data_IF_186508401537
#
_entry.id   IF_186508401537
#
_cell.length_a   1.000
_cell.length_b   1.000
_cell.length_c   1.000
_cell.angle_alpha   90.00
_cell.angle_beta   90.00
_cell.angle_gamma   90.00
#
_symmetry.space_group_name_H-M   'P 1'
#
loop_
_entity.id
_entity.type
_entity.pdbx_description
1 polymer ?
#
# COMPACT_ATOMS: atom_id res chain seq x y z
N UNK A 1 4.67 -81.98 1.37
CA UNK A 1 4.39 -81.45 0.03
C UNK A 1 3.23 -80.63 0.49
N UNK A 2 2.04 -81.26 0.70
CA UNK A 2 0.96 -80.61 1.51
C UNK A 2 1.04 -79.07 1.89
N UNK A 3 1.62 -78.78 2.83
CA UNK A 3 1.50 -77.51 3.57
C UNK A 3 2.31 -76.55 2.97
N UNK A 4 3.36 -76.78 2.64
CA UNK A 4 4.35 -75.73 1.44
C UNK A 4 3.34 -75.39 0.56
N UNK A 5 2.49 -76.06 0.25
CA UNK A 5 1.68 -75.31 -1.29
C UNK A 5 0.63 -74.56 -0.66
N UNK A 6 -0.26 -74.90 0.20
CA UNK A 6 -1.11 -73.88 0.83
C UNK A 6 -0.36 -72.46 1.31
N UNK A 7 1.05 -72.39 1.71
CA UNK A 7 1.15 -71.15 2.59
C UNK A 7 1.41 -70.42 1.30
N UNK A 8 2.45 -71.40 0.32
CA UNK A 8 2.76 -70.49 -1.01
C UNK A 8 1.46 -69.59 -1.82
N UNK A 9 0.09 -70.35 -1.60
CA UNK A 9 -1.24 -69.56 -2.36
C UNK A 9 -1.31 -68.56 -1.35
N UNK A 10 -1.52 -68.74 0.29
CA UNK A 10 -1.96 -67.79 1.14
C UNK A 10 -1.07 -66.14 0.91
N UNK A 11 0.14 -67.14 0.16
CA UNK A 11 1.63 -65.19 0.69
C UNK A 11 0.78 -65.15 -0.79
N UNK A 12 0.62 -65.68 -1.88
CA UNK A 12 0.30 -64.92 -3.07
C UNK A 12 -1.15 -64.29 -3.11
N UNK A 13 -2.03 -64.65 -2.38
CA UNK A 13 -3.17 -63.85 -2.30
C UNK A 13 -3.02 -62.48 -1.49
N UNK A 14 -1.67 -62.95 -0.31
CA UNK A 14 -1.84 -61.47 0.60
C UNK A 14 -0.77 -60.59 -0.94
N UNK A 15 0.03 -60.95 -0.87
CA UNK A 15 0.82 -60.02 -1.65
C UNK A 15 -0.25 -59.60 -2.84
N UNK A 16 -0.89 -60.07 -3.54
CA UNK A 16 -1.73 -59.89 -4.54
C UNK A 16 -3.11 -58.94 -4.14
N UNK A 17 -3.49 -58.72 -3.02
CA UNK A 17 -3.87 -57.53 -2.43
C UNK A 17 -3.43 -56.64 -1.51
N UNK A 18 -2.53 -56.62 -1.47
CA UNK A 18 -1.15 -55.52 -1.01
C UNK A 18 -0.63 -55.33 -2.60
N UNK A 19 -0.47 -55.45 -3.69
CA UNK A 19 -0.62 -54.78 -5.11
C UNK A 19 -1.81 -54.14 -5.57
N UNK A 20 -3.07 -54.66 -4.79
CA UNK A 20 -4.53 -54.52 -5.37
C UNK A 20 -4.70 -53.15 -4.64
N UNK A 21 -3.91 -53.23 -3.43
CA UNK A 21 -4.12 -52.06 -2.27
C UNK A 21 -2.55 -50.62 -2.69
N UNK A 22 -2.14 -51.07 -3.19
CA UNK A 22 -0.52 -50.41 -3.99
C UNK A 22 -1.06 -49.39 -5.27
N UNK A 23 -2.08 -50.54 -6.05
CA UNK A 23 -2.57 -49.78 -7.36
C UNK A 23 -3.60 -48.67 -7.45
N UNK A 24 -4.51 -48.94 -5.91
CA UNK A 24 -5.56 -48.53 -5.56
C UNK A 24 -5.06 -46.63 -4.81
N UNK A 25 -3.57 -46.82 -4.53
CA UNK A 25 -3.35 -45.56 -4.62
C UNK A 25 -2.77 -44.56 -5.47
N UNK A 26 -3.29 -45.12 -6.74
CA UNK A 26 -2.32 -43.84 -8.21
C UNK A 26 -3.89 -43.33 -8.60
N UNK A 27 -4.92 -44.08 -8.83
CA UNK A 27 -6.33 -43.81 -9.01
C UNK A 27 -6.76 -42.62 -8.05
N UNK A 28 -6.89 -41.28 -8.50
CA UNK A 28 -8.42 -40.12 -7.56
C UNK A 28 -9.26 -40.96 -6.83
N UNK A 29 -9.36 -41.50 -5.80
CA UNK A 29 -10.71 -41.79 -5.00
C UNK A 29 -11.58 -39.99 -5.28
N UNK A 30 -12.21 -40.40 -6.08
CA UNK A 30 -13.71 -39.39 -6.06
C UNK A 30 -14.75 -39.95 -5.27
N UNK A 31 -14.97 -39.12 -4.20
CA UNK A 31 -15.88 -39.45 -3.09
C UNK A 31 -17.03 -38.24 -3.62
N UNK A 32 -17.77 -38.39 -4.50
CA UNK A 32 -19.12 -37.87 -4.47
C UNK A 32 -19.89 -38.44 -3.75
N UNK A 33 -19.82 -38.19 -2.03
CA UNK A 33 -20.73 -38.73 -1.17
C UNK A 33 -21.83 -37.81 -0.85
N UNK A 34 -23.26 -37.63 -1.65
CA UNK A 34 -24.34 -37.02 -0.66
C UNK A 34 -24.42 -37.34 0.61
N UNK A 35 -23.54 -36.57 1.23
CA UNK A 35 -23.59 -36.54 2.67
C UNK A 35 -22.46 -35.37 3.42
N UNK A 36 -22.75 -34.81 4.65
CA UNK A 36 -22.43 -34.03 5.95
C UNK A 36 -21.42 -33.04 5.45
N UNK A 37 -20.94 -32.92 4.17
CA UNK A 37 -19.86 -31.16 4.00
C UNK A 37 -20.62 -30.52 2.57
N UNK A 38 -20.20 -29.41 2.87
CA UNK A 38 -20.48 -28.66 1.70
C UNK A 38 -19.58 -28.98 0.70
N UNK A 39 -18.45 -29.37 0.39
CA UNK A 39 -17.20 -29.68 -0.37
C UNK A 39 -17.40 -31.01 -1.35
N UNK A 40 -17.16 -31.13 -2.59
CA UNK A 40 -16.62 -31.86 -3.23
C UNK A 40 -15.18 -32.42 -3.33
N UNK A 41 -14.72 -33.33 -3.17
CA UNK A 41 -13.09 -33.49 -2.51
C UNK A 41 -12.92 -34.43 -3.58
N UNK A 42 -11.15 -33.98 -3.80
CA UNK A 42 -10.50 -35.40 -4.22
C UNK A 42 -9.39 -35.66 -2.94
N UNK A 43 -8.82 -37.17 -2.55
CA UNK A 43 -8.15 -37.26 -1.46
C UNK A 43 -6.87 -37.89 -2.44
N UNK A 44 -5.62 -37.50 -1.94
CA UNK A 44 -4.58 -37.90 -2.68
C UNK A 44 -3.76 -37.74 -1.80
N UNK A 45 -2.77 -39.10 -1.78
CA UNK A 45 -1.48 -38.89 -0.76
C UNK A 45 -2.07 -38.47 0.93
N UNK A 46 -3.08 -38.94 1.29
CA UNK A 46 -3.45 -37.87 3.03
C UNK A 46 -3.80 -36.88 3.00
N UNK A 47 -3.75 -36.03 1.61
CA UNK A 47 -4.43 -35.03 1.75
C UNK A 47 -6.25 -34.47 0.96
N UNK A 48 -6.66 -33.93 1.05
CA UNK A 48 -8.12 -33.26 0.26
C UNK A 48 -7.63 -32.01 -0.67
N UNK A 49 -8.29 -32.40 -1.88
CA UNK A 49 -8.12 -31.04 -3.08
C UNK A 49 -10.04 -30.50 -3.01
N UNK A 50 -10.19 -29.23 -2.92
CA UNK A 50 -11.81 -28.85 -2.67
C UNK A 50 -11.78 -28.76 -4.89
N UNK A 51 -12.71 -29.90 -5.10
CA UNK A 51 -13.02 -29.44 -6.97
C UNK A 51 -14.57 -28.59 -7.19
N UNK A 52 -15.58 -28.76 -6.30
CA UNK A 52 -16.59 -27.98 -6.29
C UNK A 52 -16.86 -27.89 -4.54
N UNK A 53 -17.73 -26.61 -4.66
CA UNK A 53 -18.20 -26.16 -3.48
C UNK A 53 -20.16 -26.20 -3.77
N UNK A 54 -20.79 -26.73 -2.89
CA UNK A 54 -22.35 -27.49 -2.96
C UNK A 54 -23.36 -27.05 -2.93
N UNK A 55 -22.98 -26.00 -1.82
CA UNK A 55 -23.89 -25.02 -0.89
C UNK A 55 -24.34 -23.54 -1.31
N UNK A 56 -25.06 -22.91 -1.28
CA UNK A 56 -25.62 -21.87 -1.86
C UNK A 56 -25.24 -20.73 -0.76
N UNK A 57 -24.19 -20.98 0.39
CA UNK A 57 -24.18 -20.04 1.70
C UNK A 57 -22.54 -19.01 0.58
N UNK A 58 -23.10 -17.47 1.55
CA UNK A 58 -22.05 -16.96 0.65
C UNK A 58 -21.32 -16.47 1.60
N UNK A 59 -21.05 -16.55 2.66
CA UNK A 59 -20.01 -16.61 4.01
C UNK A 59 -19.59 -18.13 3.93
N UNK A 60 -18.27 -18.36 3.55
CA UNK A 60 -17.79 -19.45 3.26
C UNK A 60 -16.36 -19.66 4.20
N UNK A 61 -16.28 -20.51 4.98
CA UNK A 61 -14.97 -21.15 5.77
C UNK A 61 -14.45 -21.95 4.96
N UNK A 62 -12.73 -22.06 4.17
CA UNK A 62 -12.63 -23.47 3.92
C UNK A 62 -11.32 -23.91 5.35
N UNK A 63 -12.25 -25.37 5.87
CA UNK A 63 -11.44 -25.87 6.76
C UNK A 63 -10.16 -26.38 6.72
N UNK A 64 -9.45 -26.41 7.49
CA UNK A 64 -8.17 -27.15 7.47
C UNK A 64 -8.01 -28.38 7.19
N UNK A 65 -8.94 -29.07 7.66
CA UNK A 65 -9.15 -30.65 7.36
C UNK A 65 -10.48 -30.68 6.57
N UNK A 66 -11.03 -31.67 5.79
CA UNK A 66 -12.35 -32.23 5.00
C UNK A 66 -12.23 -33.95 5.61
N UNK A 67 -12.88 -34.06 6.36
CA UNK A 67 -13.04 -35.81 6.57
C UNK A 67 -11.80 -36.64 7.30
N UNK A 68 -11.55 -35.42 8.25
CA UNK A 68 -9.81 -35.58 8.67
C UNK A 68 -8.87 -35.59 7.75
N UNK A 69 -9.17 -35.26 6.55
CA UNK A 69 -7.86 -34.89 5.57
C UNK A 69 -7.23 -33.38 5.46
N UNK A 70 -6.29 -33.34 5.62
CA UNK A 70 -5.58 -31.90 5.59
C UNK A 70 -5.71 -31.29 4.12
N UNK A 71 -6.37 -30.07 4.06
CA UNK A 71 -7.10 -29.32 2.69
C UNK A 71 -5.85 -28.94 2.02
N UNK A 72 -5.37 -29.26 1.32
CA UNK A 72 -3.70 -28.09 0.73
C UNK A 72 -4.10 -27.87 -0.80
N UNK A 73 -4.93 -28.33 -1.51
CA UNK A 73 -5.59 -27.75 -2.30
C UNK A 73 -7.15 -27.11 -2.89
N UNK A 74 -7.31 -25.47 -3.60
CA UNK A 74 -8.54 -25.18 -4.16
C UNK A 74 -8.56 -25.33 -5.64
N UNK A 75 -9.38 -26.53 -6.17
CA UNK A 75 -8.95 -26.35 -7.70
C UNK A 75 -9.90 -25.15 -8.34
N UNK A 76 -9.78 -25.05 -10.00
CA UNK A 76 -10.56 -24.07 -10.19
C UNK A 76 -11.42 -24.10 -10.07
N UNK A 77 -12.83 -23.14 -10.48
CA UNK A 77 -13.80 -23.03 -10.28
C UNK A 77 -15.08 -23.81 -9.63
N UNK A 78 -14.40 -23.67 -8.53
CA UNK A 78 -14.91 -24.63 -7.22
C UNK A 78 -16.35 -23.66 -6.63
N UNK A 79 -16.49 -22.82 -6.83
CA UNK A 79 -17.46 -22.16 -6.39
C UNK A 79 -18.25 -20.77 -7.59
N UNK A 80 -18.63 -21.85 -8.49
CA UNK A 80 -19.08 -21.60 -10.29
C UNK A 80 -20.39 -20.96 -9.98
N UNK A 81 -21.04 -22.14 -9.17
CA UNK A 81 -22.61 -22.27 -9.18
C UNK A 81 -23.09 -20.76 -8.15
N UNK A 82 -22.49 -19.94 -7.76
CA UNK A 82 -22.65 -19.37 -6.61
C UNK A 82 -23.71 -17.93 -7.14
N UNK A 83 -23.14 -17.62 -8.63
CA UNK A 83 -23.65 -16.76 -9.07
C UNK A 83 -22.89 -15.25 -8.83
N UNK A 84 -23.46 -14.39 -9.55
CA UNK A 84 -23.02 -12.93 -9.20
C UNK A 84 -23.47 -12.22 -7.77
N UNK A 85 -23.29 -13.36 -6.63
CA UNK A 85 -23.41 -12.90 -5.37
C UNK A 85 -22.02 -12.67 -4.40
N UNK A 86 -21.85 -10.87 -4.41
CA UNK A 86 -20.11 -11.15 -3.26
C UNK A 86 -20.59 -12.19 -2.18
N UNK A 87 -19.18 -12.97 -2.56
CA UNK A 87 -19.10 -14.34 -1.29
C UNK A 87 -17.56 -13.51 -0.07
N UNK A 88 -17.68 -13.97 0.54
CA UNK A 88 -16.69 -14.03 1.73
C UNK A 88 -16.17 -15.24 1.84
N UNK A 89 -14.78 -15.28 1.57
CA UNK A 89 -14.34 -16.14 1.07
C UNK A 89 -13.08 -16.44 2.12
N UNK A 90 -13.13 -17.64 3.53
CA UNK A 90 -12.07 -17.44 4.30
C UNK A 90 -11.26 -18.83 3.93
N UNK A 91 -9.88 -18.57 3.51
CA UNK A 91 -9.14 -19.55 3.06
C UNK A 91 -7.76 -19.41 3.76
N UNK A 92 -7.32 -20.50 5.06
CA UNK A 92 -6.08 -20.59 5.12
C UNK A 92 -4.81 -20.50 4.46
N UNK A 93 -3.59 -20.33 4.79
CA UNK A 93 -2.49 -19.80 4.51
C UNK A 93 -1.55 -20.68 3.99
N UNK A 94 -2.02 -22.33 4.34
CA UNK A 94 -1.51 -23.25 3.84
C UNK A 94 -1.79 -24.16 3.50
N UNK A 95 -2.97 -23.50 1.83
CA UNK A 95 -3.46 -23.97 1.30
C UNK A 95 -3.52 -23.29 -0.05
N UNK A 96 -3.03 -24.16 -0.73
CA UNK A 96 -2.72 -23.72 -2.79
C UNK A 96 -3.90 -23.32 -3.43
N UNK A 97 -3.99 -22.21 -3.78
CA UNK A 97 -5.15 -22.10 -4.58
C UNK A 97 -5.00 -21.70 -6.51
N UNK A 98 -5.94 -22.81 -7.00
CA UNK A 98 -5.49 -22.41 -8.61
C UNK A 98 -5.97 -21.42 -9.13
N UNK A 99 -5.17 -20.64 -10.00
CA UNK A 99 -5.38 -19.28 -10.48
C UNK A 99 -6.76 -18.82 -10.91
N UNK A 100 -7.65 -19.88 -10.88
CA UNK A 100 -9.64 -18.86 -11.19
C UNK A 100 -10.21 -19.95 -10.17
N UNK A 101 -10.43 -19.79 -8.93
CA UNK A 101 -11.79 -19.87 -8.44
C UNK A 101 -12.80 -19.96 -8.81
N UNK A 102 -12.91 -19.27 -9.71
CA UNK A 102 -14.47 -18.96 -10.58
C UNK A 102 -13.99 -18.76 -12.08
N UNK A 103 -15.39 -19.12 -12.72
CA UNK A 103 -15.45 -18.95 -13.96
C UNK A 103 -15.15 -17.77 -14.44
N UNK A 104 -14.27 -17.25 -16.05
CA UNK A 104 -14.11 -16.27 -16.32
C UNK A 104 -14.84 -14.95 -16.50
N UNK A 105 -15.95 -15.48 -16.60
CA UNK A 105 -17.34 -14.33 -16.55
C UNK A 105 -18.17 -13.95 -15.69
N UNK A 106 -17.40 -13.00 -14.77
CA UNK A 106 -18.54 -11.78 -14.45
C UNK A 106 -18.76 -12.68 -13.22
N UNK A 107 -18.08 -12.69 -11.91
CA UNK A 107 -18.24 -13.06 -10.73
C UNK A 107 -17.23 -12.26 -9.56
N UNK A 108 -17.67 -12.25 -8.75
CA UNK A 108 -16.93 -11.41 -7.65
C UNK A 108 -16.49 -11.49 -6.12
N UNK A 109 -15.54 -12.07 -5.48
CA UNK A 109 -15.66 -12.29 -4.01
C UNK A 109 -14.65 -11.35 -3.10
N UNK A 110 -14.73 -11.52 -2.00
CA UNK A 110 -13.70 -11.56 -1.11
C UNK A 110 -13.17 -12.35 -0.42
N UNK A 111 -11.79 -12.32 -0.34
CA UNK A 111 -10.71 -12.89 0.82
C UNK A 111 -10.35 -12.40 1.69
N UNK A 112 -10.33 -12.91 2.89
CA UNK A 112 -10.60 -12.33 4.50
C UNK A 112 -9.55 -13.26 5.27
N UNK A 113 -8.45 -12.77 5.80
CA UNK A 113 -7.33 -13.42 6.15
C UNK A 113 -7.25 -12.72 7.51
N UNK A 114 -7.24 -13.79 9.00
CA UNK A 114 -7.65 -13.39 10.21
C UNK A 114 -7.41 -13.12 10.96
N UNK A 115 -5.73 -12.54 11.07
CA UNK A 115 -5.10 -11.49 12.06
C UNK A 115 -5.31 -10.35 12.34
N UNK A 116 -6.13 -9.81 11.57
CA UNK A 116 -6.82 -8.57 12.28
C UNK A 116 -8.18 -8.49 11.09
N UNK A 117 -9.16 -7.24 11.68
CA UNK A 117 -10.45 -7.33 10.86
C UNK A 117 -10.14 -6.68 9.55
N UNK A 118 -8.97 -7.14 8.42
CA UNK A 118 -8.97 -6.43 7.53
C UNK A 118 -9.66 -7.51 5.98
N UNK A 119 -10.27 -6.39 5.22
CA UNK A 119 -10.51 -7.09 3.74
C UNK A 119 -9.21 -7.58 3.00
N UNK A 120 -9.25 -8.20 2.84
CA UNK A 120 -7.54 -8.70 2.62
C UNK A 120 -6.92 -8.46 1.05
N UNK A 121 -8.22 -9.05 0.19
CA UNK A 121 -8.07 -9.31 -1.08
C UNK A 121 -9.49 -9.46 -1.62
N UNK A 122 -9.92 -8.82 -2.37
CA UNK A 122 -11.06 -8.93 -3.77
C UNK A 122 -10.13 -9.22 -5.29
N UNK A 123 -11.55 -10.06 -5.23
CA UNK A 123 -10.91 -11.04 -6.49
C UNK A 123 -12.40 -10.67 -7.41
N UNK A 124 -12.62 -9.49 -8.14
CA UNK A 124 -14.13 -9.33 -8.81
C UNK A 124 -14.04 -8.75 -9.47
N UNK A 125 -15.00 -8.98 -10.34
CA UNK A 125 -15.46 -7.69 -11.52
C UNK A 125 -16.55 -6.67 -11.51
N UNK A 126 -17.23 -6.74 -10.02
CA UNK A 126 -18.98 -5.41 -10.47
C UNK A 126 -17.75 -3.86 -10.44
N UNK A 127 -18.79 -3.27 -11.12
CA UNK A 127 -18.45 -2.05 -11.37
C UNK A 127 -19.03 -1.50 -10.29
N UNK A 128 -19.72 -1.83 -8.99
CA UNK A 128 -20.28 -0.98 -8.00
C UNK A 128 -20.08 -2.01 -6.99
N UNK A 129 -19.25 -1.83 -6.04
CA UNK A 129 -18.83 -2.45 -5.10
C UNK A 129 -19.18 -2.16 -3.64
N UNK A 130 -19.49 -2.32 -2.30
CA UNK A 130 -20.17 -2.06 -1.37
C UNK A 130 -19.71 -3.40 -0.55
N UNK A 131 -18.71 -2.83 0.31
CA UNK A 131 -18.08 -3.59 1.26
C UNK A 131 -19.05 -3.57 2.56
N UNK A 132 -19.13 -4.54 3.11
CA UNK A 132 -19.85 -4.84 4.44
C UNK A 132 -19.37 -4.38 5.95
N UNK A 133 -20.09 -4.09 6.53
CA UNK A 133 -19.48 -2.80 8.06
C UNK A 133 -18.92 -4.70 8.57
N UNK A 134 -19.37 -5.56 8.32
CA UNK A 134 -19.17 -6.97 8.70
C UNK A 134 -19.41 -8.14 8.37
N UNK A 135 -18.21 -9.16 8.55
CA UNK A 135 -18.44 -10.34 8.41
C UNK A 135 -18.15 -11.58 9.13
N UNK A 136 -19.20 -12.63 9.47
CA UNK A 136 -18.98 -13.31 10.41
C UNK A 136 -19.48 -12.66 11.50
N UNK A 137 -19.95 -11.77 12.03
CA UNK A 137 -20.34 -11.39 12.91
C UNK A 137 -19.44 -10.23 13.47
N UNK A 138 -18.27 -9.81 12.67
CA UNK A 138 -17.20 -9.32 13.48
C UNK A 138 -16.92 -8.06 12.12
N UNK A 139 -16.89 -7.22 12.73
CA UNK A 139 -16.45 -5.67 11.93
C UNK A 139 -15.28 -5.71 11.00
N UNK A 140 -15.92 -5.05 9.60
CA UNK A 140 -14.50 -4.66 8.84
C UNK A 140 -14.00 -3.22 9.75
N UNK A 141 -12.69 -3.34 9.69
CA UNK A 141 -12.25 -2.26 10.00
C UNK A 141 -11.07 -1.45 9.60
N UNK A 142 -10.32 -2.57 8.43
CA UNK A 142 -10.05 -1.77 7.54
C UNK A 142 -9.85 -2.71 6.04
N UNK A 143 -8.91 -1.70 5.28
CA UNK A 143 -8.91 -2.69 4.03
C UNK A 143 -7.20 -2.94 3.46
N UNK A 144 -6.78 -4.03 3.84
CA UNK A 144 -4.99 -4.78 3.92
C UNK A 144 -4.76 -4.12 2.55
N UNK A 145 -2.94 -3.92 2.69
CA UNK A 145 -2.47 -3.88 1.34
C UNK A 145 -2.82 -4.57 -0.18
N UNK A 146 -2.66 -3.80 -0.96
CA UNK A 146 -3.42 -4.44 -2.24
C UNK A 146 -4.26 -5.04 -2.44
N UNK A 147 -5.46 -4.82 -1.30
CA UNK A 147 -6.50 -5.81 -1.42
C UNK A 147 -7.77 -5.69 -2.78
N UNK A 148 -7.76 -4.36 -3.36
CA UNK A 148 -8.45 -4.00 -4.60
C UNK A 148 -7.17 -4.04 -6.05
N UNK A 149 -5.87 -4.09 -5.86
CA UNK A 149 -5.10 -4.08 -6.40
C UNK A 149 -5.43 -4.28 -7.89
N UNK A 150 -5.26 -3.95 -9.31
CA UNK A 150 -6.25 -3.72 -10.87
C UNK A 150 -7.37 -4.09 -10.70
N UNK A 151 -8.07 -4.08 -9.55
CA UNK A 151 -9.69 -4.55 -9.65
C UNK A 151 -10.44 -3.49 -10.74
N UNK A 152 -11.41 -3.34 -11.39
CA UNK A 152 -11.42 -2.48 -12.36
C UNK A 152 -13.10 -2.25 -12.03
N UNK A 153 -13.75 -1.70 -10.60
CA UNK A 153 -14.75 -1.17 -10.45
C UNK A 153 -14.72 0.32 -10.35
N UNK A 154 -16.09 0.93 -10.61
CA UNK A 154 -16.41 2.31 -11.16
C UNK A 154 -16.74 3.16 -9.86
N UNK A 155 -17.07 2.64 -8.57
CA UNK A 155 -17.77 2.86 -7.46
C UNK A 155 -17.33 2.35 -6.11
N UNK A 156 -16.89 2.69 -5.08
CA UNK A 156 -16.41 1.28 -3.52
C UNK A 156 -16.99 2.30 -3.04
N UNK A 157 -18.14 1.73 -2.05
CA UNK A 157 -18.29 2.28 -0.91
C UNK A 157 -17.77 1.74 0.41
N UNK A 158 -17.08 2.59 1.30
CA UNK A 158 -16.34 1.76 2.43
C UNK A 158 -17.16 2.18 3.55
N UNK A 159 -17.35 0.83 4.14
CA UNK A 159 -18.59 0.84 5.51
C UNK A 159 -17.59 2.30 6.83
N UNK A 160 -18.65 2.54 7.58
CA UNK A 160 -18.51 3.50 8.47
C UNK A 160 -17.59 2.85 9.82
N UNK A 161 -17.71 1.18 9.56
CA UNK A 161 -16.42 0.62 10.62
C UNK A 161 -15.14 0.59 10.32
N UNK A 162 -14.38 1.01 8.85
CA UNK A 162 -13.26 1.15 8.40
C UNK A 162 -12.18 2.21 9.24
N UNK A 163 -10.97 2.20 9.82
CA UNK A 163 -10.24 3.31 9.99
C UNK A 163 -9.29 3.39 9.03
N UNK A 164 -9.05 2.55 8.25
CA UNK A 164 -7.76 2.39 7.85
C UNK A 164 -7.90 1.87 6.55
N UNK A 165 -7.29 2.39 5.65
CA UNK A 165 -6.67 2.14 4.12
C UNK A 165 -5.45 2.06 3.84
N UNK A 166 -5.00 0.40 3.81
CA UNK A 166 -3.63 -0.39 3.37
C UNK A 166 -3.42 0.17 2.17
N UNK A 167 -1.50 -0.12 1.76
CA UNK A 167 -0.45 0.65 1.08
C UNK A 167 -1.34 -0.47 -0.24
N UNK A 168 -1.47 0.55 -1.40
CA UNK A 168 -1.73 0.05 -2.74
C UNK A 168 -2.92 -0.60 -3.04
N UNK A 169 -4.07 -0.43 -1.53
CA UNK A 169 -5.12 -1.25 -1.91
C UNK A 169 -6.27 -0.77 -3.12
N UNK A 170 -5.94 0.05 -3.78
CA UNK A 170 -6.75 0.56 -5.05
C UNK A 170 -5.56 0.71 -5.81
N UNK A 171 -4.80 0.03 -5.94
CA UNK A 171 -3.19 0.49 -7.15
C UNK A 171 -4.08 0.08 -8.72
N UNK A 172 -3.40 0.87 -9.20
CA UNK A 172 -3.95 0.52 -10.60
C UNK A 172 -5.68 0.75 -10.98
N UNK A 173 -6.62 0.82 -10.26
CA UNK A 173 -8.00 0.80 -10.27
C UNK A 173 -8.67 2.15 -11.46
N UNK A 174 -7.83 2.02 -12.80
CA UNK A 174 -8.18 3.36 -13.60
C UNK A 174 -9.87 3.44 -13.88
N UNK A 175 -10.32 2.68 -13.64
CA UNK A 175 -12.38 3.05 -13.83
C UNK A 175 -12.76 3.00 -12.56
N UNK A 176 -12.19 3.13 -11.52
CA UNK A 176 -12.32 3.49 -10.22
C UNK A 176 -12.90 5.11 -10.11
N UNK A 177 -13.98 6.02 -10.36
CA UNK A 177 -14.41 7.10 -10.86
C UNK A 177 -14.54 7.88 -9.14
N UNK A 178 -15.53 6.49 -7.98
CA UNK A 178 -16.27 7.24 -6.94
C UNK A 178 -15.76 6.50 -5.98
N UNK A 179 -15.14 7.32 -4.40
CA UNK A 179 -14.78 6.14 -3.71
C UNK A 179 -15.92 7.33 -2.43
N UNK A 180 -16.50 6.15 -2.02
CA UNK A 180 -17.44 6.91 -0.44
C UNK A 180 -16.16 6.58 0.86
N UNK A 181 -15.56 7.02 1.12
CA UNK A 181 -14.50 7.08 2.26
C UNK A 181 -15.34 7.03 3.84
N UNK A 182 -15.24 6.26 4.93
CA UNK A 182 -16.00 6.39 6.22
C UNK A 182 -15.65 7.67 6.95
N UNK A 183 -16.11 8.10 7.44
CA UNK A 183 -16.27 9.38 8.30
C UNK A 183 -15.59 8.87 9.57
N UNK A 184 -14.97 7.74 9.68
CA UNK A 184 -13.59 7.61 10.83
C UNK A 184 -12.66 6.85 10.64
N UNK A 185 -12.38 7.09 9.50
CA UNK A 185 -10.72 7.07 8.30
C UNK A 185 -9.61 8.01 8.65
N UNK A 186 -8.69 7.37 9.41
CA UNK A 186 -7.88 7.71 10.28
C UNK A 186 -6.03 8.00 8.60
N UNK A 187 -6.19 7.02 8.88
CA UNK A 187 -5.34 6.88 7.77
C UNK A 187 -5.46 6.32 5.97
N UNK A 188 -4.94 6.92 5.17
CA UNK A 188 -4.44 6.71 3.67
C UNK A 188 -3.02 5.83 3.49
N UNK A 189 -2.76 4.77 3.13
CA UNK A 189 -1.21 4.81 3.25
C UNK A 189 -0.95 4.57 2.11
N UNK A 190 0.51 4.74 1.91
CA UNK A 190 1.46 4.29 0.72
C UNK A 190 0.66 3.96 -0.92
N UNK A 191 0.64 4.58 -1.39
CA UNK A 191 0.44 4.43 -2.84
C UNK A 191 -1.12 3.67 -3.00
N UNK A 192 -1.74 4.07 -2.09
CA UNK A 192 -3.64 3.71 -1.70
C UNK A 192 -4.13 3.55 -2.67
N UNK A 193 -4.15 4.59 -3.74
CA UNK A 193 -5.16 5.41 -4.47
C UNK A 193 -4.22 5.46 -6.46
N UNK A 194 -2.86 4.75 -5.90
CA UNK A 194 -1.65 5.38 -7.21
C UNK A 194 -2.18 4.85 -8.21
N UNK A 195 -2.22 5.51 -9.48
CA UNK A 195 -2.73 5.05 -11.15
C UNK A 195 -4.53 4.59 -10.93
N UNK A 196 -5.11 5.41 -9.80
CA UNK A 196 -6.28 5.34 -9.85
C UNK A 196 -7.50 6.06 -10.82
N UNK A 197 -8.26 5.78 -11.27
CA UNK A 197 -9.67 6.74 -12.17
C UNK A 197 -9.93 7.84 -11.07
N UNK A 198 -9.74 7.87 -10.02
CA UNK A 198 -10.59 8.37 -8.87
C UNK A 198 -10.25 9.94 -9.71
N UNK A 199 -11.65 10.85 -9.54
CA UNK A 199 -11.34 12.21 -9.55
C UNK A 199 -11.92 13.39 -8.58
N UNK A 200 -12.72 12.91 -7.90
CA UNK A 200 -12.70 13.91 -6.58
C UNK A 200 -12.58 12.55 -5.71
N UNK A 201 -12.41 13.22 -4.43
CA UNK A 201 -12.08 12.67 -3.15
C UNK A 201 -13.11 13.64 -2.04
N UNK A 202 -13.81 13.76 -1.47
CA UNK A 202 -14.30 13.99 -0.09
C UNK A 202 -13.42 13.33 1.03
N UNK A 203 -12.61 14.25 1.88
CA UNK A 203 -11.77 13.40 2.94
C UNK A 203 -12.87 13.64 4.51
N UNK A 204 -12.68 13.13 5.15
CA UNK A 204 -13.53 12.81 6.43
C UNK A 204 -12.15 13.69 7.28
N UNK A 205 -12.78 14.30 8.63
CA UNK A 205 -12.09 14.86 9.35
C UNK A 205 -11.17 14.48 10.28
N UNK A 206 -11.33 13.35 10.31
CA UNK A 206 -10.65 12.28 10.78
C UNK A 206 -9.09 12.07 10.42
N UNK A 207 -9.12 11.84 8.96
CA UNK A 207 -8.17 11.90 8.21
C UNK A 207 -6.44 12.56 8.94
N UNK A 208 -5.80 11.87 8.99
CA UNK A 208 -4.75 12.91 9.98
C UNK A 208 -3.73 12.36 9.13
N UNK A 209 -3.27 11.06 8.29
CA UNK A 209 -2.17 10.69 7.44
C UNK A 209 -2.64 10.43 6.03
N UNK A 210 -2.28 11.00 5.00
CA UNK A 210 -2.01 10.82 3.58
C UNK A 210 -0.10 10.49 3.33
N UNK A 211 -0.27 9.00 2.98
CA UNK A 211 1.16 8.27 2.91
C UNK A 211 1.85 8.61 1.37
N UNK A 212 2.66 8.18 1.00
CA UNK A 212 3.82 8.35 0.31
C UNK A 212 3.04 8.29 -1.37
N UNK A 213 2.97 8.93 -1.96
CA UNK A 213 2.15 8.46 -3.51
C UNK A 213 1.21 8.00 -3.59
N UNK A 214 0.23 8.43 -2.04
CA UNK A 214 -0.81 7.34 -2.19
C UNK A 214 -2.22 8.12 -2.83
N UNK A 215 -1.96 9.12 -4.15
CA UNK A 215 -2.67 9.56 -5.00
C UNK A 215 -2.11 9.77 -6.16
N UNK A 216 -0.39 9.59 -6.10
CA UNK A 216 0.08 9.95 -7.20
C UNK A 216 -0.33 8.97 -8.62
N UNK A 217 -0.30 10.25 -9.91
CA UNK A 217 -0.74 9.54 -11.16
C UNK A 217 -2.53 9.20 -11.17
N UNK A 218 -3.19 9.37 -10.43
CA UNK A 218 -4.74 9.26 -10.48
C UNK A 218 -5.18 10.51 -11.31
N UNK A 219 -6.36 10.33 -11.47
CA UNK A 219 -7.20 11.01 -11.66
C UNK A 219 -7.93 12.71 -11.38
N UNK A 220 -7.01 12.42 -9.97
CA UNK A 220 -7.82 13.40 -8.93
C UNK A 220 -7.74 15.01 -9.45
N UNK A 221 -8.97 15.96 -9.30
CA UNK A 221 -9.09 17.01 -10.03
C UNK A 221 -10.14 17.43 -9.01
N UNK A 222 -10.26 17.18 -7.67
CA UNK A 222 -10.93 17.59 -6.71
C UNK A 222 -10.56 17.30 -5.25
N UNK A 223 -10.43 18.34 -4.42
CA UNK A 223 -10.18 17.56 -3.17
C UNK A 223 -11.19 18.45 -2.11
N UNK A 224 -11.38 17.52 -1.14
CA UNK A 224 -11.89 18.95 -0.29
C UNK A 224 -11.67 18.19 1.42
N UNK A 225 -11.28 19.04 2.50
CA UNK A 225 -11.03 18.50 3.38
C UNK A 225 -9.47 18.12 3.85
N UNK A 226 -8.69 18.99 3.15
CA UNK A 226 -7.08 18.63 3.00
C UNK A 226 -6.84 19.33 4.09
N UNK A 227 -7.47 21.04 4.68
CA UNK A 227 -7.29 21.56 5.47
C UNK A 227 -6.98 21.09 7.08
N UNK A 228 -7.44 19.81 7.55
CA UNK A 228 -7.43 18.97 8.28
C UNK A 228 -6.15 17.76 8.64
N UNK A 229 -5.58 17.79 7.82
CA UNK A 229 -4.54 16.45 7.29
C UNK A 229 -3.32 17.21 7.99
N UNK A 230 -2.95 16.22 9.02
CA UNK A 230 -1.62 16.80 10.01
C UNK A 230 -0.28 16.30 9.15
N UNK A 231 -0.47 14.88 8.21
CA UNK A 231 0.54 14.48 7.64
C UNK A 231 0.34 14.26 6.40
N UNK A 232 0.84 14.39 5.41
CA UNK A 232 0.97 14.59 4.06
C UNK A 232 2.23 14.06 3.17
N UNK A 233 2.40 12.76 3.06
CA UNK A 233 3.80 12.48 2.88
C UNK A 233 4.24 12.66 1.49
N UNK A 234 5.59 12.15 1.33
CA UNK A 234 6.03 12.82 0.11
C UNK A 234 5.14 12.23 -1.47
N UNK A 235 4.97 12.91 -2.21
CA UNK A 235 4.33 12.71 -3.68
C UNK A 235 2.76 12.69 -3.30
N UNK A 236 2.17 12.21 -2.50
CA UNK A 236 1.24 12.04 -2.28
C UNK A 236 -0.20 12.28 -3.57
N UNK A 237 0.16 13.50 -4.12
CA UNK A 237 -0.57 13.60 -5.16
C UNK A 237 0.56 13.85 -6.57
N UNK A 238 1.14 13.80 -6.30
CA UNK A 238 1.98 13.55 -7.72
C UNK A 238 1.44 13.56 -8.83
N UNK A 239 1.92 14.50 -10.06
CA UNK A 239 1.20 13.94 -11.57
C UNK A 239 -0.16 13.88 -11.37
N UNK A 240 -1.08 14.61 -10.40
CA UNK A 240 -2.59 14.46 -10.22
C UNK A 240 -3.04 16.26 -11.08
N UNK A 241 -4.25 15.91 -11.83
CA UNK A 241 -4.38 16.90 -12.36
C UNK A 241 -5.27 18.04 -11.11
N UNK A 242 -5.24 17.73 -10.37
CA UNK A 242 -5.07 18.47 -9.27
C UNK A 242 -4.23 19.06 -8.28
N UNK A 243 -2.84 18.33 -8.75
CA UNK A 243 -1.11 19.40 -7.92
C UNK A 243 -1.09 19.72 -9.41
N UNK A 244 -1.56 19.41 -10.70
CA UNK A 244 -0.75 20.53 -11.70
C UNK A 244 -1.48 21.53 -12.23
N UNK A 245 -3.06 21.62 -11.73
CA UNK A 245 -3.56 22.81 -11.53
C UNK A 245 -3.60 24.19 -10.84
N UNK A 246 -2.33 23.84 -9.50
CA UNK A 246 -1.71 24.91 -8.68
C UNK A 246 -1.28 25.51 -9.31
N UNK A 247 -1.02 26.84 -9.02
CA UNK A 247 -0.13 27.95 -9.64
C UNK A 247 0.72 27.74 -8.73
N UNK A 248 1.77 28.88 -9.97
CA UNK A 248 3.16 29.11 -9.22
C UNK A 248 4.20 28.13 -9.13
N UNK A 249 5.55 28.64 -8.90
CA UNK A 249 6.66 27.33 -8.66
C UNK A 249 6.77 26.68 -7.29
N UNK A 250 5.84 27.17 -6.39
CA UNK A 250 5.87 26.91 -5.24
C UNK A 250 4.40 25.79 -4.86
N UNK A 251 4.47 24.62 -5.26
CA UNK A 251 3.50 23.87 -4.57
C UNK A 251 3.24 23.54 -2.74
N UNK A 252 2.48 24.53 -2.52
CA UNK A 252 2.03 24.53 -1.02
C UNK A 252 0.53 23.44 -0.80
N UNK A 253 0.70 23.23 -0.04
CA UNK A 253 -0.66 22.66 1.15
C UNK A 253 -0.58 23.52 2.35
N UNK A 254 -1.39 24.08 2.22
CA UNK A 254 -1.59 25.20 3.66
C UNK A 254 -0.45 25.90 3.51
N UNK A 255 0.71 25.41 5.07
CA UNK A 255 1.77 26.04 5.36
C UNK A 255 3.24 25.16 4.93
N UNK A 256 2.96 24.02 4.51
CA UNK A 256 3.70 23.38 3.86
C UNK A 256 4.33 23.33 2.62
N UNK A 257 5.52 23.34 2.02
CA UNK A 257 6.27 22.85 0.64
C UNK A 257 6.34 21.55 0.23
N UNK A 258 5.54 21.42 -0.68
CA UNK A 258 5.71 19.72 -1.11
C UNK A 258 6.03 19.62 -2.43
N UNK A 259 6.78 20.51 -3.76
CA UNK A 259 6.77 20.60 -4.34
C UNK A 259 7.86 22.25 -5.41
N UNK A 260 9.08 22.48 -5.24
CA UNK A 260 9.08 23.20 -6.53
C UNK A 260 9.50 23.16 -7.57
N UNK A 261 9.15 23.70 -8.53
CA UNK A 261 8.71 23.04 -10.13
C UNK A 261 9.31 24.81 -10.15
N UNK A 262 10.28 25.72 -10.07
CA UNK A 262 10.51 26.34 -10.82
C UNK A 262 12.02 26.00 -11.41
N UNK A 263 12.29 27.24 -12.34
CA UNK A 263 13.50 27.27 -13.18
C UNK A 263 14.48 28.05 -12.38
N UNK A 264 14.47 28.37 -11.63
CA UNK A 264 15.89 29.45 -10.92
C UNK A 264 16.47 28.69 -10.30
N UNK A 265 17.77 28.58 -10.33
CA UNK A 265 18.97 27.84 -9.69
C UNK A 265 19.28 28.09 -8.60
N UNK A 266 19.10 29.83 -7.59
CA UNK A 266 18.97 30.36 -6.52
C UNK A 266 17.51 31.01 -6.25
N UNK A 267 17.09 29.64 -5.25
CA UNK A 267 15.92 30.30 -4.87
C UNK A 267 15.43 30.30 -3.34
N UNK A 268 14.92 31.69 -3.44
CA UNK A 268 14.28 32.06 -2.21
C UNK A 268 12.89 31.40 -1.53
N UNK A 269 12.55 30.61 -0.76
CA UNK A 269 11.48 30.00 -0.56
C UNK A 269 10.08 31.07 0.40
N UNK A 270 8.85 31.07 0.46
CA UNK A 270 7.77 31.96 0.89
C UNK A 270 8.02 31.55 2.08
N UNK A 271 7.92 33.36 2.50
CA UNK A 271 7.67 33.06 3.83
C UNK A 271 6.32 33.29 4.76
N UNK A 272 5.34 32.42 3.92
CA UNK A 272 4.15 31.79 4.46
C UNK A 272 4.56 30.58 4.57
N UNK A 273 5.71 29.64 4.53
CA UNK A 273 5.43 28.32 4.86
C UNK A 273 6.13 28.30 5.59
N UNK A 274 5.99 26.72 6.90
CA UNK A 274 6.79 26.43 7.98
C UNK A 274 7.20 25.29 7.71
N UNK A 275 6.82 24.32 6.93
CA UNK A 275 7.06 23.02 6.64
C UNK A 275 7.74 22.98 5.37
N UNK A 276 9.21 22.43 5.41
CA UNK A 276 9.51 21.64 4.15
C UNK A 276 9.69 19.86 3.81
N UNK A 277 8.62 19.64 2.62
CA UNK A 277 8.22 17.91 3.09
C UNK A 277 8.41 17.88 1.51
N UNK A 278 9.57 17.44 0.84
CA UNK A 278 9.75 16.58 -0.12
C UNK A 278 10.14 17.81 -1.58
N UNK A 279 10.23 19.01 -1.01
CA UNK A 279 10.26 20.02 -1.64
C UNK A 279 11.40 20.49 -3.32
N UNK A 280 12.41 19.87 -3.13
CA UNK A 280 13.14 19.80 -4.32
C UNK A 280 13.27 18.53 -4.73
N UNK A 281 12.85 18.09 -5.39
CA UNK A 281 12.87 16.40 -5.92
C UNK A 281 13.46 16.36 -7.47
N UNK A 282 14.48 15.72 -7.83
CA UNK A 282 15.32 15.44 -9.33
C UNK A 282 15.10 13.51 -9.48
N UNK A 283 13.98 13.67 -10.50
CA UNK A 283 14.16 12.01 -11.26
C UNK A 283 13.90 12.25 -12.67
N UNK A 284 14.50 10.87 -13.04
CA UNK A 284 14.82 10.53 -14.20
C UNK A 284 12.91 11.12 -14.79
N UNK A 285 13.37 11.54 -15.92
CA UNK A 285 11.87 12.06 -16.76
C UNK A 285 10.82 12.74 -16.25
N UNK A 286 11.25 13.62 -15.09
CA UNK A 286 10.80 14.52 -14.21
C UNK A 286 11.22 15.74 -14.75
N UNK A 287 10.88 17.23 -15.66
CA UNK A 287 12.17 18.40 -15.67
C UNK A 287 12.31 19.01 -14.73
N UNK A 288 11.32 18.90 -13.38
CA UNK A 288 11.37 19.83 -12.45
C UNK A 288 11.87 19.50 -10.80
N UNK A 289 12.31 20.00 -9.96
CA UNK A 289 13.08 21.19 -10.31
C UNK A 289 14.23 20.40 -11.25
N UNK A 290 14.91 21.85 -11.56
CA UNK A 290 16.19 21.67 -12.55
C UNK A 290 17.23 21.21 -11.43
N UNK A 291 18.61 21.30 -11.46
CA UNK A 291 19.46 21.67 -10.67
C UNK A 291 19.25 22.84 -9.99
N UNK A 292 19.08 23.10 -8.78
CA UNK A 292 19.03 23.94 -7.98
C UNK A 292 20.38 24.18 -7.19
N UNK A 293 21.20 25.35 -7.34
CA UNK A 293 22.40 25.54 -6.39
C UNK A 293 22.47 26.39 -5.05
N UNK A 294 21.52 26.98 -5.38
CA UNK A 294 21.07 27.80 -3.89
C UNK A 294 19.84 27.78 -3.33
N UNK A 295 19.30 27.21 -1.90
CA UNK A 295 17.96 27.37 -1.32
C UNK A 295 18.40 28.42 -0.31
N UNK A 296 17.51 29.29 -0.34
CA UNK A 296 17.34 30.26 0.67
C UNK A 296 15.82 30.36 2.07
N UNK A 297 15.84 29.42 3.01
CA UNK A 297 14.93 28.71 4.29
C UNK A 297 14.49 30.32 4.96
N UNK A 298 13.23 30.91 4.42
CA UNK A 298 12.84 32.00 5.62
C UNK A 298 12.41 31.58 7.27
N UNK A 299 12.86 32.84 7.76
CA UNK A 299 12.65 32.23 9.31
C UNK A 299 11.08 31.99 10.11
N UNK A 300 10.24 31.76 8.96
CA UNK A 300 8.94 31.31 9.25
C UNK A 300 9.22 29.67 9.33
N UNK A 301 10.27 29.01 8.37
CA UNK A 301 10.28 27.61 8.63
C UNK A 301 10.99 27.02 9.71
N UNK A 302 10.04 26.04 10.41
CA UNK A 302 10.37 25.47 11.58
C UNK A 302 10.86 24.09 11.22
N UNK A 303 10.23 23.06 10.45
CA UNK A 303 10.40 21.93 10.02
C UNK A 303 10.85 21.36 8.42
N UNK A 304 12.14 20.41 8.46
CA UNK A 304 12.38 20.20 7.21
C UNK A 304 12.33 18.81 7.01
N UNK A 305 11.49 18.06 6.44
CA UNK A 305 11.47 16.60 6.28
C UNK A 305 12.49 15.85 5.36
N UNK A 306 12.87 14.39 5.76
CA UNK A 306 13.84 13.78 5.24
C UNK A 306 13.62 13.90 3.75
N UNK A 307 14.34 14.07 2.64
CA UNK A 307 14.33 13.69 1.16
C UNK A 307 14.12 15.27 1.05
N UNK A 308 13.63 16.21 1.57
CA UNK A 308 13.31 17.28 1.13
C UNK A 308 14.38 18.09 -0.04
N UNK A 309 15.51 17.80 -0.70
CA UNK A 309 16.34 17.72 -1.71
C UNK A 309 17.22 17.19 -1.71
N UNK A 310 16.01 15.65 -2.33
CA UNK A 310 16.51 14.87 -3.26
C UNK A 310 17.00 14.76 -4.63
N UNK A 311 17.86 14.06 -4.56
CA UNK A 311 18.92 14.18 -6.18
C UNK A 311 19.39 15.52 -6.44
N UNK A 312 19.29 16.22 -5.84
CA UNK A 312 20.04 17.52 -5.97
C UNK A 312 21.16 17.77 -5.68
N UNK A 313 22.37 17.98 -6.62
CA UNK A 313 23.69 17.74 -6.47
C UNK A 313 24.38 19.26 -6.45
N UNK A 314 25.55 19.14 -5.35
CA UNK A 314 26.18 20.64 -5.33
C UNK A 314 25.17 21.58 -4.87
N UNK A 315 24.38 21.27 -4.11
CA UNK A 315 23.40 22.11 -3.53
C UNK A 315 23.65 22.90 -1.84
N UNK A 316 24.03 24.57 -2.22
CA UNK A 316 23.63 25.21 -0.89
C UNK A 316 22.53 25.32 0.05
N UNK A 317 22.36 25.10 1.06
CA UNK A 317 20.94 25.11 1.67
C UNK A 317 21.43 26.05 2.93
N UNK A 318 20.37 27.49 2.82
CA UNK A 318 20.72 28.46 4.19
C UNK A 318 19.64 28.23 4.68
N UNK A 319 19.99 27.90 6.14
CA UNK A 319 18.74 27.37 6.88
C UNK A 319 19.00 28.21 8.55
N UNK A 320 18.04 29.06 8.73
CA UNK A 320 17.98 29.84 9.73
C UNK A 320 17.82 28.94 10.99
N UNK A 321 18.19 29.97 12.19
CA UNK A 321 18.00 29.00 13.14
C UNK A 321 16.82 29.09 13.71
N UNK A 322 16.09 29.28 12.95
CA UNK A 322 14.40 28.88 13.15
C UNK A 322 14.13 27.68 12.85
N UNK A 323 14.62 27.12 11.97
CA UNK A 323 14.43 25.70 12.09
C UNK A 323 15.04 24.61 13.12
N UNK A 324 14.10 24.55 13.92
CA UNK A 324 13.97 23.08 15.05
C UNK A 324 14.32 21.69 14.56
N UNK A 325 13.62 21.21 13.86
CA UNK A 325 13.12 19.84 13.41
C UNK A 325 13.81 19.38 11.83
N UNK A 326 14.58 19.01 12.23
CA UNK A 326 15.38 18.22 10.43
C UNK A 326 15.35 17.26 10.27
N UNK A 327 15.39 16.48 9.10
CA UNK A 327 14.85 15.20 8.22
C UNK A 327 13.90 14.51 9.21
N UNK A 328 14.32 12.96 9.38
CA UNK A 328 12.81 12.10 10.08
C UNK A 328 13.58 11.26 11.22
N UNK A 329 12.79 11.32 12.09
CA UNK A 329 13.13 10.18 13.67
C UNK A 329 12.12 9.21 13.84
N UNK A 330 11.97 8.69 11.90
CA UNK A 330 11.83 7.13 12.28
C UNK A 330 12.58 6.32 12.63
N UNK A 331 12.46 5.94 14.06
CA UNK A 331 13.40 4.41 14.42
C UNK A 331 12.68 3.30 14.06
N UNK A 332 11.90 3.33 12.90
CA UNK A 332 11.48 1.68 12.49
C UNK A 332 12.24 1.61 10.79
N UNK A 333 12.47 2.76 10.30
CA UNK A 333 13.31 2.39 9.30
C UNK A 333 14.94 1.96 9.24
N UNK A 334 15.45 1.17 8.31
CA UNK A 334 16.32 0.85 8.39
C UNK A 334 17.78 2.14 8.13
N UNK A 335 19.15 2.06 8.75
CA UNK A 335 19.94 3.12 8.80
C UNK A 335 20.38 3.03 7.30
N UNK A 336 20.16 2.30 6.40
CA UNK A 336 19.89 3.15 4.98
C UNK A 336 19.96 3.88 4.41
N UNK A 337 18.14 4.06 4.61
CA UNK A 337 17.04 4.92 4.23
C UNK A 337 16.73 5.95 5.65
N UNK A 338 18.57 6.58 5.35
CA UNK A 338 18.77 8.23 6.09
C UNK A 338 17.51 9.01 6.33
N UNK A 339 17.32 9.17 7.49
CA UNK A 339 16.21 10.45 7.62
C UNK A 339 16.83 11.82 7.63
N UNK A 340 17.53 12.15 6.26
CA UNK A 340 18.35 12.59 5.88
C UNK A 340 17.44 13.83 5.02
N UNK A 341 17.61 14.89 5.25
CA UNK A 341 17.35 16.31 4.14
C UNK A 341 17.64 16.11 2.51
N UNK A 342 18.71 15.62 2.53
CA UNK A 342 19.64 15.10 1.37
C UNK A 342 19.22 13.25 0.65
N UNK A 343 19.07 12.81 -0.52
CA UNK A 343 19.47 11.24 -0.86
C UNK A 343 20.78 11.30 -0.16
N UNK A 344 22.05 11.96 -0.59
CA UNK A 344 23.36 11.23 -0.15
C UNK A 344 23.24 12.82 0.75
N UNK A 345 24.24 12.24 1.91
CA UNK A 345 24.65 12.88 2.47
C UNK A 345 26.23 14.35 1.95
N UNK A 346 26.43 13.93 0.97
CA UNK A 346 27.37 14.57 0.26
C UNK A 346 27.38 15.05 -1.36
N UNK A 347 25.70 15.34 -1.34
CA UNK A 347 25.10 15.92 -2.25
C UNK A 347 25.17 18.03 -1.76
N UNK A 348 24.93 18.00 -0.80
CA UNK A 348 24.62 19.33 -0.73
C UNK A 348 25.95 20.02 0.72
N UNK A 349 25.71 21.26 0.85
CA UNK A 349 26.33 22.25 2.04
C UNK A 349 25.06 22.67 3.06
N UNK A 350 25.23 22.30 3.55
CA UNK A 350 24.25 22.99 4.77
C UNK A 350 25.08 24.26 5.37
N UNK A 351 24.39 25.81 4.76
CA UNK A 351 25.18 27.11 5.88
C UNK A 351 23.98 27.66 6.30
N UNK A 352 24.90 27.78 7.48
CA UNK A 352 23.92 28.06 8.77
C UNK A 352 24.88 28.63 9.68
N UNK A 353 24.02 29.77 10.86
CA UNK A 353 24.92 30.12 12.12
C UNK A 353 25.29 29.10 13.12
N UNK A 354 26.11 29.76 13.74
CA UNK A 354 27.00 29.11 15.09
C UNK A 354 25.69 28.80 15.87
N UNK A 355 26.16 27.56 16.64
CA UNK A 355 24.88 26.96 17.93
C UNK A 355 23.38 27.00 17.15
N UNK A 356 23.45 26.74 16.10
CA UNK A 356 21.83 26.15 15.27
C UNK A 356 21.61 25.08 15.70
N UNK A 357 20.00 24.53 15.28
CA UNK A 357 20.27 23.31 15.10
C UNK A 357 20.33 22.59 13.94
N UNK A 358 20.55 23.16 13.10
CA UNK A 358 20.86 22.53 11.82
C UNK A 358 22.41 22.83 11.89
N UNK A 359 23.19 23.39 12.62
CA UNK A 359 24.72 22.83 12.66
C UNK A 359 25.16 21.84 13.43
N UNK A 360 24.07 21.77 14.62
CA UNK A 360 23.90 20.16 15.67
C UNK A 360 23.52 18.86 14.74
N UNK A 361 22.81 19.08 13.61
CA UNK A 361 22.02 18.19 12.89
C UNK A 361 23.74 17.92 11.87
N UNK A 362 24.24 18.71 10.74
CA UNK A 362 24.84 18.82 9.95
C UNK A 362 26.18 17.83 10.39
N UNK A 363 26.25 18.24 11.95
CA UNK A 363 27.19 17.59 12.49
C UNK A 363 27.09 16.22 12.59
N UNK A 364 25.92 15.34 13.52
CA UNK A 364 25.56 14.89 14.00
C UNK A 364 25.14 13.66 12.70
N UNK A 365 24.83 14.18 11.00
CA UNK A 365 24.88 13.10 10.19
C UNK A 365 26.22 12.90 9.42
N UNK A 366 26.84 13.86 9.95
CA UNK A 366 28.35 14.16 9.10
C UNK A 366 28.14 14.41 7.65
N UNK A 367 27.22 15.88 7.68
CA UNK A 367 26.69 16.27 5.92
C UNK A 367 27.64 17.75 6.52
N UNK A 368 28.18 18.39 5.23
CA UNK A 368 28.91 19.61 4.84
C UNK A 368 28.65 20.63 5.51
N UNK A 369 29.52 21.20 6.00
CA UNK A 369 28.12 22.40 6.53
C UNK A 369 29.50 23.87 6.65
N UNK A 370 28.93 25.10 6.77
CA UNK A 370 29.47 26.16 6.42
C UNK A 370 28.90 27.29 7.74
N UNK A 371 29.57 27.78 8.53
CA UNK A 371 29.16 28.63 9.36
C UNK A 371 29.46 30.13 8.92
N UNK A 372 28.12 30.89 8.76
CA UNK A 372 28.02 32.21 8.92
C UNK A 372 27.27 33.31 9.97
N UNK A 373 27.53 34.49 9.92
CA UNK A 373 27.03 35.35 10.75
C UNK A 373 25.16 35.50 10.77
N UNK A 374 24.76 35.89 11.29
CA UNK A 374 23.20 36.36 11.65
C UNK A 374 22.87 37.17 10.31
N UNK A 375 23.82 38.36 10.67
CA UNK A 375 23.88 39.30 9.40
C UNK A 375 24.53 38.95 7.90
N UNK A 376 25.62 38.22 8.10
CA UNK A 376 26.17 37.71 6.72
C UNK A 376 24.64 36.61 6.13
N UNK A 377 23.75 35.79 6.74
CA UNK A 377 22.77 35.10 6.03
C UNK A 377 21.38 36.19 5.95
N UNK A 378 21.29 37.25 6.35
CA UNK A 378 20.08 37.94 6.20
C UNK A 378 20.62 38.46 4.92
N UNK A 379 21.99 39.07 4.89
CA UNK A 379 22.23 40.19 3.30
C UNK A 379 22.38 38.94 2.34
N UNK A 380 22.59 37.90 2.41
CA UNK A 380 22.55 36.91 1.23
C UNK A 380 21.31 36.67 1.01
N UNK A 381 20.18 36.65 1.88
CA UNK A 381 18.87 36.18 1.66
C UNK A 381 18.21 37.38 1.16
N UNK A 382 18.29 38.85 1.61
CA UNK A 382 18.63 39.77 0.67
C UNK A 382 19.15 40.30 -0.43
N UNK A 383 20.41 39.97 -0.64
CA UNK A 383 20.92 39.84 -2.21
C UNK A 383 19.85 39.04 -3.01
N UNK A 384 19.69 37.94 -2.40
CA UNK A 384 18.90 36.69 -3.60
C UNK A 384 17.29 37.21 -3.44
N UNK A 385 16.92 37.92 -3.52
CA UNK A 385 15.51 38.41 -3.43
C UNK A 385 15.72 39.79 -4.27
N UNK A 386 16.86 40.27 -4.11
CA UNK A 386 16.67 41.53 -5.35
C UNK A 386 17.25 41.11 -6.94
N UNK A 387 17.73 39.80 -7.09
CA UNK A 387 17.88 39.01 -8.31
C UNK A 387 16.35 38.64 -8.90
#
# INVERSE_FOLDING_TARGET
>A
MKAKRKLSILLGILLFFVALGLYLFSCPIHISTKLTTPYDITIQHGSASINAYLSDDVEIYIPDEILGMKVTSIENNVFQHLGTNVIFLHIPSSIQIASNLYNAESQSYYSIWFNDFYLDKYIGCEKKIKIPDAVWGRKVTGISPLCFEDADPEEVIIPDTVTYIGGGSFWYCKNLKKITLPPYLETIEVYAFEYSGIEKIDLPKTVLKIGTGAFAYSCLNEINGLEHVSNIEHWAFRGTPWEENIKGDFVCFGDTLHLYRGLETEVVLPSTIKIINGGFYIEENYPYPISVKKVFIPESVTTILSESFYGQKEIEVYIPKSVTALGCNDADLPLEYTGCIFENRMDGIIVTTEGSPAEAYAIAKGIPYKIITEEEMQQEMENAIKK
#
